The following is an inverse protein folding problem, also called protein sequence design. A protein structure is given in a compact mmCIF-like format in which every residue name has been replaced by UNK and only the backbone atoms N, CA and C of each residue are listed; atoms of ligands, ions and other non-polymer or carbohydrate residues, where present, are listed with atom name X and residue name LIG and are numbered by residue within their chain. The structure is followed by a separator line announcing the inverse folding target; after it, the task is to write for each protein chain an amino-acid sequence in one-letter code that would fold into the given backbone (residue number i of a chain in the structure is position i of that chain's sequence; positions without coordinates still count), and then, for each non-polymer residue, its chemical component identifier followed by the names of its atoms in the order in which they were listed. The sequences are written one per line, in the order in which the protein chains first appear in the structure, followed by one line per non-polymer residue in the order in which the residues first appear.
data_IF_623862847521
#
_entry.id   IF_623862847521
#
_cell.length_a   1.000
_cell.length_b   1.000
_cell.length_c   1.000
_cell.angle_alpha   90.00
_cell.angle_beta   90.00
_cell.angle_gamma   90.00
#
_symmetry.space_group_name_H-M   'P 1'
#
loop_
_entity.id
_entity.type
_entity.pdbx_description
1 polymer ?
#
# COMPACT_ATOMS: atom_id res chain seq x y z
N UNK A 1 -25.15 14.44 30.82
CA UNK A 1 -24.39 13.75 31.78
C UNK A 1 -24.81 12.57 31.84
N UNK A 2 -25.79 11.70 33.07
CA UNK A 2 -26.37 10.76 33.11
C UNK A 2 -26.32 9.80 31.97
N UNK A 3 -27.29 9.90 30.78
CA UNK A 3 -27.32 9.31 29.43
C UNK A 3 -26.29 8.92 28.98
N UNK A 4 -25.17 9.62 28.80
CA UNK A 4 -23.81 9.37 28.53
C UNK A 4 -22.95 8.48 29.33
N UNK A 5 -22.92 8.38 30.56
CA UNK A 5 -22.34 7.25 31.63
C UNK A 5 -23.25 5.96 31.15
N UNK A 6 -24.57 6.03 30.87
CA UNK A 6 -25.01 5.16 30.46
C UNK A 6 -24.66 3.95 29.05
N UNK A 7 -23.95 4.95 28.15
CA UNK A 7 -23.58 4.54 27.03
C UNK A 7 -21.88 3.41 27.18
N UNK A 8 -21.83 4.01 28.33
CA UNK A 8 -20.56 3.54 28.42
C UNK A 8 -19.88 1.90 28.24
N UNK A 9 -20.99 0.71 28.55
CA UNK A 9 -20.74 -0.27 28.21
C UNK A 9 -20.70 -0.75 26.99
N UNK A 10 -21.15 0.32 25.99
CA UNK A 10 -21.74 0.30 24.47
C UNK A 10 -20.06 0.18 24.32
N UNK A 11 -19.43 1.17 24.72
CA UNK A 11 -18.50 2.29 23.76
C UNK A 11 -17.06 1.40 24.33
N UNK A 12 -17.08 0.91 25.44
CA UNK A 12 -16.38 -0.17 25.91
C UNK A 12 -15.83 -1.22 24.66
N UNK A 13 -16.53 -1.79 24.03
CA UNK A 13 -16.30 -2.50 22.87
C UNK A 13 -16.36 -4.05 23.27
N UNK A 14 -15.11 -4.62 22.86
CA UNK A 14 -14.99 -6.20 23.11
C UNK A 14 -13.51 -6.57 23.38
N UNK A 15 -12.92 -5.51 23.88
CA UNK A 15 -11.67 -5.41 24.06
C UNK A 15 -10.90 -6.35 22.81
N UNK A 16 -11.08 -6.86 21.84
CA UNK A 16 -10.31 -7.84 20.32
C UNK A 16 -10.12 -6.62 19.58
N UNK A 17 -8.75 -6.63 19.04
CA UNK A 17 -8.14 -5.96 17.80
C UNK A 17 -8.58 -6.51 16.72
N UNK A 18 -9.72 -5.81 15.85
CA UNK A 18 -10.39 -6.01 14.91
C UNK A 18 -10.40 -5.13 14.27
N UNK A 19 -10.35 -5.37 12.58
CA UNK A 19 -10.57 -4.38 11.52
C UNK A 19 -12.24 -4.27 11.16
N UNK A 20 -12.70 -3.21 11.34
CA UNK A 20 -13.64 -2.73 11.09
C UNK A 20 -14.29 -2.61 9.91
N UNK A 21 -15.42 -2.46 9.63
CA UNK A 21 -15.93 -2.59 7.99
C UNK A 21 -15.35 -1.14 7.49
N UNK A 22 -15.86 -0.42 8.34
CA UNK A 22 -15.33 0.98 7.31
C UNK A 22 -13.65 1.26 7.28
N UNK A 23 -12.95 0.62 8.02
CA UNK A 23 -12.19 1.15 8.58
C UNK A 23 -10.62 0.41 7.59
N UNK A 24 -11.44 -0.70 6.92
CA UNK A 24 -11.11 -2.04 5.64
C UNK A 24 -10.53 -0.96 4.32
N UNK A 25 -11.65 -0.18 4.12
CA UNK A 25 -11.34 0.86 2.84
C UNK A 25 -10.08 1.53 3.40
N UNK A 26 -10.13 2.39 4.23
CA UNK A 26 -9.50 3.06 4.63
C UNK A 26 -7.74 2.52 4.95
N UNK A 27 -7.86 1.73 5.64
CA UNK A 27 -6.43 0.55 5.71
C UNK A 27 -5.55 0.13 4.29
N UNK A 28 -6.53 -0.18 2.98
CA UNK A 28 -6.31 -0.05 1.68
C UNK A 28 -5.56 1.18 1.35
N UNK A 29 -6.18 2.32 1.32
CA UNK A 29 -5.55 3.42 0.80
C UNK A 29 -4.81 3.91 1.34
N UNK A 30 -4.75 3.94 3.06
CA UNK A 30 -3.83 4.73 3.97
C UNK A 30 -2.20 3.92 3.80
N UNK A 31 -2.35 2.56 3.43
CA UNK A 31 -0.97 2.39 3.65
C UNK A 31 -0.48 2.24 2.13
N UNK A 32 0.86 2.08 2.17
CA UNK A 32 2.30 2.52 1.66
C UNK A 32 2.42 1.52 0.43
N UNK A 33 2.47 1.30 -1.07
CA UNK A 33 3.19 0.67 -1.97
C UNK A 33 4.48 1.07 -2.37
N UNK A 34 4.89 0.26 -3.50
CA UNK A 34 6.08 0.55 -3.92
C UNK A 34 5.04 0.96 -5.64
N UNK A 35 5.94 2.04 -5.97
CA UNK A 35 5.33 3.37 -7.47
C UNK A 35 6.65 3.10 -7.83
N UNK A 36 6.78 3.55 -9.15
CA UNK A 36 7.51 4.51 -9.96
C UNK A 36 7.79 5.84 -9.33
N UNK A 37 9.05 5.79 -9.83
CA UNK A 37 9.64 6.93 -9.22
C UNK A 37 10.12 8.10 -10.65
N UNK A 38 10.33 7.43 -11.54
CA UNK A 38 10.17 8.13 -13.58
C UNK A 38 9.44 6.60 -14.25
N UNK A 39 9.03 7.57 -15.15
CA UNK A 39 9.13 6.44 -16.42
C UNK A 39 10.40 5.37 -16.62
N UNK A 40 10.05 3.98 -16.72
CA UNK A 40 10.75 2.92 -17.24
C UNK A 40 10.16 2.25 -18.64
N UNK A 41 10.89 1.48 -19.52
CA UNK A 41 11.02 0.77 -20.68
C UNK A 41 11.13 -0.43 -20.63
N UNK A 42 10.05 -1.30 -21.67
CA UNK A 42 10.81 -2.78 -21.42
C UNK A 42 12.04 -2.83 -21.62
N UNK A 43 12.67 -3.42 -21.08
CA UNK A 43 13.80 -4.15 -20.86
C UNK A 43 15.02 -3.60 -20.16
N UNK A 44 14.51 -2.22 -19.10
CA UNK A 44 15.34 -1.72 -18.31
C UNK A 44 15.31 -2.82 -16.35
N UNK A 45 16.40 -2.65 -16.24
CA UNK A 45 16.74 -2.83 -14.85
C UNK A 45 16.00 -2.15 -13.80
N UNK A 46 14.94 -2.66 -12.91
CA UNK A 46 14.61 -2.04 -11.70
C UNK A 46 15.92 -1.21 -11.04
N UNK A 47 16.50 0.07 -10.80
CA UNK A 47 17.27 -0.11 -9.55
C UNK A 47 16.17 0.86 -8.14
N UNK A 48 17.01 1.13 -7.49
CA UNK A 48 16.24 1.38 -5.61
C UNK A 48 15.68 2.77 -5.98
N UNK A 49 16.45 4.05 -6.23
CA UNK A 49 15.77 5.04 -7.14
C UNK A 49 14.69 5.09 -8.30
N UNK A 50 14.85 3.98 -8.62
CA UNK A 50 13.73 3.90 -9.74
C UNK A 50 12.03 3.57 -8.94
N UNK A 51 12.11 3.64 -7.57
CA UNK A 51 11.27 3.26 -7.07
C UNK A 51 10.88 4.21 -5.31
N UNK A 52 9.74 4.67 -5.77
CA UNK A 52 9.18 5.55 -4.36
C UNK A 52 8.36 5.09 -3.61
N UNK A 53 7.95 5.08 -2.67
CA UNK A 53 6.97 4.50 -1.56
C UNK A 53 6.06 5.64 -1.56
N UNK A 54 4.98 4.94 -1.31
CA UNK A 54 3.55 6.44 -1.72
C UNK A 54 2.03 5.26 -1.45
N UNK A 55 1.36 6.25 -0.90
CA UNK A 55 -0.25 5.70 -1.09
C UNK A 55 -0.50 5.23 -2.51
N UNK A 56 -1.70 4.88 -2.61
CA UNK A 56 -2.25 3.71 -2.12
C UNK A 56 -1.57 2.63 -1.85
N UNK A 57 -1.72 1.20 -0.98
CA UNK A 57 -1.57 0.33 -0.33
C UNK A 57 -2.01 -0.99 -1.50
N UNK A 58 -2.12 -0.58 -2.84
CA UNK A 58 -2.87 -1.59 -3.44
C UNK A 58 -1.58 -1.86 -4.69
N UNK A 59 -0.79 -1.55 -4.32
CA UNK A 59 0.64 -2.61 -5.29
C UNK A 59 1.57 -3.39 -4.44
N UNK A 60 2.76 -3.55 -4.55
CA UNK A 60 3.60 -4.09 -3.88
C UNK A 60 3.70 -3.64 -2.68
N UNK A 61 4.14 -4.40 -1.43
CA UNK A 61 4.51 -4.00 -0.13
C UNK A 61 5.77 -3.69 0.11
N UNK A 62 6.13 -2.36 0.67
CA UNK A 62 7.68 -2.40 1.12
C UNK A 62 8.05 -2.81 1.56
N UNK A 63 8.36 -3.79 1.86
CA UNK A 63 8.70 -4.87 1.89
C UNK A 63 9.44 -5.66 1.61
N UNK A 64 8.69 -5.65 -0.18
CA UNK A 64 9.01 -6.45 -1.14
C UNK A 64 10.21 -6.03 -1.71
N UNK A 65 10.37 -4.93 -1.53
CA UNK A 65 11.31 -3.07 -2.23
C UNK A 65 12.59 -4.64 -2.91
N UNK A 66 13.48 -5.28 -2.41
CA UNK A 66 14.25 -6.04 -2.48
C UNK A 66 14.47 -7.54 -3.80
N UNK A 67 12.79 -7.61 -3.57
CA UNK A 67 12.53 -8.57 -4.60
C UNK A 67 12.26 -7.76 -6.12
N UNK A 68 12.20 -6.38 -5.99
CA UNK A 68 11.98 -6.17 -7.00
C UNK A 68 13.41 -4.88 -7.72
N UNK A 69 13.86 -5.18 -7.09
CA UNK A 69 14.84 -4.36 -7.20
C UNK A 69 16.31 -5.59 -8.06
N UNK A 70 16.85 -5.09 -9.29
CA UNK A 70 17.52 -6.06 -10.28
C UNK A 70 16.85 -6.95 -11.16
N UNK A 71 15.40 -7.25 -11.01
CA UNK A 71 13.88 -7.16 -12.10
C UNK A 71 14.30 -6.74 -13.64
N UNK A 72 14.26 -7.44 -14.55
CA UNK A 72 14.54 -6.70 -15.94
C UNK A 72 12.64 -6.60 -16.37
N UNK A 73 12.66 -5.37 -16.69
CA UNK A 73 11.04 -5.22 -16.91
C UNK A 73 10.43 -5.51 -18.44
N UNK A 74 9.33 -6.36 -18.33
CA UNK A 74 8.35 -7.09 -19.32
C UNK A 74 7.91 -5.86 -19.86
N UNK A 75 7.21 -4.69 -19.32
CA UNK A 75 6.45 -3.58 -19.73
C UNK A 75 7.20 -2.48 -19.67
N UNK A 76 6.29 -1.33 -20.05
CA UNK A 76 7.00 0.08 -19.60
C UNK A 76 5.80 0.58 -18.73
N UNK A 77 6.68 1.58 -17.61
CA UNK A 77 5.54 1.97 -16.43
C UNK A 77 6.13 3.11 -17.04
N UNK A 78 4.72 3.93 -16.23
CA UNK A 78 5.02 6.00 -16.75
C UNK A 78 5.32 5.78 -14.71
N UNK A 79 5.92 7.32 -14.79
CA UNK A 79 6.02 7.87 -14.03
C UNK A 79 4.75 7.78 -13.13
N UNK A 80 5.14 7.51 -11.52
CA UNK A 80 3.54 7.95 -10.52
C UNK A 80 2.41 6.29 -11.20
N UNK A 81 3.02 5.61 -11.25
CA UNK A 81 2.34 4.21 -11.89
C UNK A 81 2.94 3.47 -10.80
N UNK A 82 1.90 2.35 -10.28
CA UNK A 82 1.77 1.58 -9.26
C UNK A 82 2.44 0.45 -10.56
N UNK A 83 3.19 -0.48 -9.86
CA UNK A 83 4.07 -1.07 -10.56
C UNK A 83 3.54 -2.63 -10.76
N UNK A 84 3.25 -3.24 -11.44
CA UNK A 84 2.25 -3.87 -11.86
C UNK A 84 3.12 -5.45 -11.50
N UNK A 85 1.96 -6.32 -11.03
CA UNK A 85 2.90 -7.45 -10.52
C UNK A 85 3.31 -8.57 -11.34
N UNK A 86 3.01 -8.54 -12.86
CA UNK A 86 3.08 -9.03 -13.96
C UNK A 86 4.47 -8.02 -14.84
N UNK A 87 4.96 -6.88 -14.16
CA UNK A 87 5.57 -6.27 -15.00
C UNK A 87 7.53 -6.60 -15.07
N UNK A 88 7.76 -7.78 -15.22
CA UNK A 88 9.28 -8.69 -14.93
C UNK A 88 8.99 -9.84 -15.17
#
# INVERSE_FOLDING_TARGET
MIEQIRMIPILKGSGVKSISEPEKKWRRNGRKSLISARSMKTGEIIQREDIKIMRPGTGFHVRDLNLLVGRTLKKNIRENEIIPFDAF
#
